data_IF_061394686243
#
_entry.id   IF_061394686243
#
_cell.length_a   1.000
_cell.length_b   1.000
_cell.length_c   1.000
_cell.angle_alpha   90.00
_cell.angle_beta   90.00
_cell.angle_gamma   90.00
#
_symmetry.space_group_name_H-M   'P 1'
#
loop_
_entity.id
_entity.type
_entity.pdbx_description
1 polymer ?
#
# COMPACT_ATOMS: atom_id res chain seq x y z
N UNK A 1 -10.85 18.30 -6.84
CA UNK A 1 -10.34 17.87 -5.66
C UNK A 1 -9.22 16.75 -6.12
N UNK A 2 -8.49 16.53 -4.92
CA UNK A 2 -7.14 15.09 -5.23
C UNK A 2 -7.65 14.19 -5.02
N UNK A 3 -7.25 12.71 -6.12
CA UNK A 3 -7.66 11.47 -5.64
C UNK A 3 -7.63 11.51 -4.40
N UNK A 4 -8.22 9.94 -3.95
CA UNK A 4 -8.25 9.67 -2.83
C UNK A 4 -6.86 8.64 -2.49
N UNK A 5 -7.02 7.87 -3.78
CA UNK A 5 -5.62 7.04 -4.15
C UNK A 5 -4.13 7.79 -5.09
N UNK A 6 -3.31 8.04 -4.10
CA UNK A 6 -2.30 8.84 -4.56
C UNK A 6 -1.48 8.57 -5.84
N UNK A 7 -1.81 6.72 -6.21
CA UNK A 7 -1.45 5.98 -7.20
C UNK A 7 -1.69 6.45 -8.66
N UNK A 8 -3.11 6.98 -8.15
CA UNK A 8 -4.15 7.13 -9.14
C UNK A 8 -4.22 9.21 -9.39
N UNK A 9 -3.49 9.47 -8.82
CA UNK A 9 -3.33 11.19 -8.93
C UNK A 9 -2.72 11.14 -10.15
N UNK A 10 -3.88 12.10 -11.20
CA UNK A 10 -3.69 13.02 -12.11
C UNK A 10 -3.70 14.65 -12.34
N UNK A 11 -3.72 15.22 -13.39
CA UNK A 11 -3.88 16.67 -13.09
C UNK A 11 -4.32 16.84 -14.65
N UNK A 12 -5.00 18.52 -14.60
CA UNK A 12 -5.47 19.39 -15.13
C UNK A 12 -5.15 20.15 -15.31
N UNK A 13 -4.43 20.98 -16.08
CA UNK A 13 -4.18 22.60 -15.80
C UNK A 13 -5.29 23.15 -17.33
N UNK A 14 -5.23 24.02 -17.05
CA UNK A 14 -6.54 25.18 -17.48
C UNK A 14 -6.06 27.14 -17.51
N UNK A 15 -7.16 27.31 -18.13
CA UNK A 15 -7.16 28.80 -17.79
C UNK A 15 -8.53 29.11 -17.41
N UNK A 16 -8.58 30.40 -16.42
CA UNK A 16 -10.25 31.12 -16.14
C UNK A 16 -10.21 31.79 -17.70
N UNK A 17 -11.69 31.53 -17.74
CA UNK A 17 -11.94 32.55 -19.02
C UNK A 17 -13.00 33.50 -18.47
N UNK A 18 -13.87 33.03 -17.44
CA UNK A 18 -14.39 34.11 -17.41
C UNK A 18 -14.83 33.62 -15.55
N UNK A 19 -14.98 34.47 -14.63
CA UNK A 19 -15.71 34.25 -12.95
C UNK A 19 -17.20 34.84 -13.18
N UNK A 20 -17.95 34.23 -12.77
CA UNK A 20 -19.10 34.75 -12.16
C UNK A 20 -19.68 34.16 -10.59
N UNK A 21 -19.54 34.93 -9.57
CA UNK A 21 -19.79 34.74 -7.98
C UNK A 21 -18.78 33.63 -8.11
N UNK A 22 -19.26 32.35 -7.53
CA UNK A 22 -18.00 31.21 -7.23
C UNK A 22 -17.75 30.29 -7.93
N UNK A 23 -17.93 31.09 -9.50
CA UNK A 23 -18.40 30.10 -10.52
C UNK A 23 -17.55 30.31 -11.39
N UNK A 24 -16.32 29.68 -11.90
CA UNK A 24 -15.00 29.95 -12.39
C UNK A 24 -15.46 29.14 -13.87
N UNK A 25 -15.72 29.73 -15.02
CA UNK A 25 -15.45 29.09 -16.43
C UNK A 25 -14.20 28.82 -16.70
N UNK A 26 -13.71 27.33 -16.85
CA UNK A 26 -12.20 26.83 -17.32
C UNK A 26 -12.00 26.37 -18.69
N UNK A 27 -11.04 26.89 -19.32
CA UNK A 27 -10.69 26.41 -20.58
C UNK A 27 -9.18 25.38 -20.15
N UNK A 28 -9.65 24.40 -19.87
CA UNK A 28 -8.62 22.96 -19.48
C UNK A 28 -8.05 22.34 -20.99
N UNK A 29 -6.51 23.20 -21.30
CA UNK A 29 -5.68 22.97 -21.91
C UNK A 29 -4.41 21.58 -22.06
N UNK A 30 -4.05 21.16 -20.75
CA UNK A 30 -3.58 20.08 -20.67
C UNK A 30 -4.19 18.86 -19.40
N UNK A 31 -4.48 17.65 -19.74
CA UNK A 31 -4.88 16.58 -19.14
C UNK A 31 -3.97 15.61 -19.02
N UNK A 32 -3.26 15.21 -17.59
CA UNK A 32 -2.82 13.97 -17.36
C UNK A 32 -3.24 12.99 -16.89
N UNK A 33 -3.32 12.11 -17.07
CA UNK A 33 -4.33 11.15 -16.22
C UNK A 33 -3.37 10.12 -15.59
N UNK A 34 -3.95 10.09 -14.46
CA UNK A 34 -3.66 8.78 -13.19
C UNK A 34 -3.08 7.84 -13.66
N UNK A 35 -2.15 6.88 -13.47
CA UNK A 35 -1.92 5.10 -13.21
C UNK A 35 -3.24 4.45 -13.21
N UNK A 36 -3.81 4.66 -14.09
CA UNK A 36 -5.13 3.83 -14.02
C UNK A 36 -6.81 4.65 -14.56
N UNK A 37 -7.01 5.32 -15.17
CA UNK A 37 -7.84 6.19 -16.32
C UNK A 37 -7.14 6.57 -17.28
N UNK A 38 -6.74 6.09 -18.20
CA UNK A 38 -6.75 6.88 -19.79
C UNK A 38 -7.98 7.03 -20.00
N UNK A 39 -8.56 8.41 -20.75
CA UNK A 39 -9.27 8.73 -21.29
C UNK A 39 -9.07 8.32 -22.67
N UNK A 40 -8.64 7.03 -22.92
CA UNK A 40 -9.16 6.89 -24.16
C UNK A 40 -9.07 4.61 -24.16
N UNK A 41 -9.90 4.74 -23.48
CA UNK A 41 -10.62 3.07 -23.57
C UNK A 41 -12.37 3.73 -22.87
N UNK A 42 -12.90 4.21 -23.84
CA UNK A 42 -14.25 4.18 -23.71
C UNK A 42 -14.99 4.44 -22.33
N UNK A 43 -15.15 5.63 -21.88
CA UNK A 43 -16.50 5.90 -21.66
C UNK A 43 -17.20 7.73 -22.28
N UNK A 44 -18.03 7.90 -22.81
CA UNK A 44 -18.17 9.36 -22.67
C UNK A 44 -18.08 9.87 -21.39
N UNK A 45 -18.42 11.20 -21.16
CA UNK A 45 -18.10 12.05 -19.61
C UNK A 45 -19.63 11.16 -18.58
N UNK A 46 -19.16 10.50 -18.17
CA UNK A 46 -20.67 9.72 -17.57
C UNK A 46 -20.60 10.10 -16.70
N UNK A 47 -21.96 9.82 -15.64
CA UNK A 47 -22.57 11.14 -14.85
C UNK A 47 -21.42 11.02 -13.88
N UNK A 48 -20.92 9.99 -12.84
CA UNK A 48 -19.82 10.05 -12.04
C UNK A 48 -18.76 10.83 -12.62
N UNK A 49 -17.74 11.09 -13.72
CA UNK A 49 -16.85 12.03 -13.90
C UNK A 49 -16.27 12.92 -13.70
N UNK A 50 -15.73 13.27 -13.11
CA UNK A 50 -15.25 15.20 -12.60
C UNK A 50 -15.12 16.00 -13.56
N UNK A 51 -14.98 15.54 -14.83
CA UNK A 51 -15.23 16.29 -16.20
C UNK A 51 -16.80 16.07 -16.66
N UNK A 52 -17.92 15.41 -16.15
CA UNK A 52 -19.46 15.56 -16.07
C UNK A 52 -19.99 16.67 -16.71
N UNK A 53 -20.40 16.72 -17.64
CA UNK A 53 -20.88 18.13 -18.10
C UNK A 53 -19.89 19.17 -19.30
N UNK A 54 -18.39 18.55 -18.97
CA UNK A 54 -18.04 19.59 -19.63
C UNK A 54 -18.27 19.76 -21.49
N UNK A 55 -17.52 20.73 -21.76
CA UNK A 55 -18.15 21.14 -23.37
C UNK A 55 -17.08 21.03 -24.16
N UNK A 56 -17.10 19.83 -24.99
CA UNK A 56 -15.42 19.77 -25.72
C UNK A 56 -15.76 20.68 -27.15
N UNK A 57 -14.43 21.48 -26.17
CA UNK A 57 -14.34 22.56 -27.77
C UNK A 57 -13.21 21.88 -29.14
N UNK A 58 -12.19 21.20 -28.56
CA UNK A 58 -11.31 20.60 -29.53
C UNK A 58 -11.11 19.22 -29.34
N UNK A 59 -11.66 17.79 -29.62
CA UNK A 59 -11.46 16.58 -29.75
C UNK A 59 -9.84 16.06 -30.41
N UNK A 60 -8.85 17.04 -30.79
CA UNK A 60 -7.54 16.19 -31.22
C UNK A 60 -7.09 15.60 -30.46
N UNK A 61 -6.82 14.43 -30.51
CA UNK A 61 -6.25 13.18 -29.81
C UNK A 61 -5.18 13.65 -29.37
N UNK A 62 -4.09 14.55 -29.85
CA UNK A 62 -2.75 15.09 -29.04
C UNK A 62 -3.22 16.47 -28.06
N UNK A 63 -4.59 16.85 -28.56
CA UNK A 63 -4.66 18.21 -27.93
C UNK A 63 -6.10 18.80 -27.44
N UNK A 64 -6.50 17.74 -26.65
CA UNK A 64 -8.45 17.73 -26.08
C UNK A 64 -8.67 19.28 -25.33
N UNK A 65 -9.61 20.02 -25.73
CA UNK A 65 -9.56 21.05 -25.36
C UNK A 65 -11.09 21.24 -24.86
N UNK A 66 -10.87 21.32 -23.52
CA UNK A 66 -12.61 20.79 -22.74
C UNK A 66 -13.01 21.99 -21.80
N UNK A 67 -13.96 23.19 -21.70
CA UNK A 67 -14.90 24.04 -21.33
C UNK A 67 -15.35 23.00 -20.34
N UNK A 68 -15.33 23.95 -19.09
CA UNK A 68 -15.83 22.81 -17.58
C UNK A 68 -16.03 24.45 -16.97
N UNK A 69 -17.62 24.65 -16.45
CA UNK A 69 -17.82 25.26 -14.82
C UNK A 69 -17.35 24.62 -13.48
N UNK A 70 -16.48 25.51 -12.97
CA UNK A 70 -15.94 25.14 -11.69
C UNK A 70 -16.64 25.51 -10.42
N UNK A 71 -16.63 25.08 -9.07
CA UNK A 71 -16.78 25.78 -8.36
C UNK A 71 -15.49 26.58 -7.63
N UNK A 72 -15.01 27.48 -7.20
CA UNK A 72 -13.66 27.73 -6.24
C UNK A 72 -13.01 27.11 -5.53
N UNK A 73 -13.52 26.15 -4.67
CA UNK A 73 -13.01 24.55 -4.21
C UNK A 73 -11.97 23.46 -4.70
N UNK A 74 -12.73 23.92 -6.39
CA UNK A 74 -12.36 22.37 -6.96
C UNK A 74 -11.61 23.16 -7.76
N UNK A 75 -10.81 24.33 -7.58
CA UNK A 75 -9.59 24.94 -8.59
C UNK A 75 -8.85 25.04 -7.43
N UNK A 76 -7.19 24.80 -7.95
CA UNK A 76 -5.94 25.65 -7.39
C UNK A 76 -5.35 26.69 -8.31
N UNK A 77 -4.76 27.69 -7.34
CA UNK A 77 -3.50 27.88 -8.24
C UNK A 77 -2.45 27.22 -8.84
N UNK A 78 -1.97 27.01 -9.77
CA UNK A 78 -1.75 26.33 -11.16
C UNK A 78 -0.20 25.95 -9.98
N UNK A 79 0.87 26.95 -9.74
CA UNK A 79 1.91 26.91 -8.68
C UNK A 79 2.00 25.71 -7.47
N UNK A 80 0.64 26.07 -6.58
CA UNK A 80 0.17 25.51 -5.55
C UNK A 80 -0.24 23.63 -6.25
N UNK A 81 -1.01 24.18 -7.02
CA UNK A 81 -1.56 22.50 -7.60
C UNK A 81 -0.44 21.12 -8.07
N UNK A 82 0.42 22.58 -8.72
CA UNK A 82 2.07 21.66 -8.88
C UNK A 82 2.60 20.84 -8.18
N UNK A 83 2.67 21.89 -7.06
CA UNK A 83 3.94 21.85 -6.02
C UNK A 83 3.15 20.52 -5.25
N UNK A 84 1.65 20.51 -4.71
CA UNK A 84 0.91 19.81 -3.87
C UNK A 84 0.95 18.17 -5.37
N UNK A 85 1.07 18.12 -6.22
CA UNK A 85 0.56 17.14 -7.42
C UNK A 85 2.35 16.61 -7.03
N UNK A 86 3.22 17.45 -7.13
CA UNK A 86 4.95 16.82 -7.61
C UNK A 86 5.47 16.36 -5.38
N UNK A 87 4.11 16.35 -4.58
CA UNK A 87 4.63 15.99 -3.14
C UNK A 87 3.71 14.81 -3.25
N UNK A 88 2.71 14.59 -3.55
CA UNK A 88 1.81 13.54 -3.59
C UNK A 88 2.35 12.31 -4.50
N UNK A 89 3.12 12.55 -5.78
CA UNK A 89 3.89 11.51 -6.60
C UNK A 89 5.41 11.12 -5.79
N UNK A 90 5.81 12.23 -5.02
CA UNK A 90 6.98 11.50 -4.20
C UNK A 90 6.56 10.80 -3.16
N UNK A 91 5.28 10.69 -2.06
CA UNK A 91 5.17 10.17 -1.51
C UNK A 91 4.32 9.09 -1.71
N UNK A 92 3.43 8.62 -2.75
CA UNK A 92 3.71 7.62 -3.59
C UNK A 92 4.91 6.56 -3.66
N UNK A 93 5.58 7.66 -4.51
CA UNK A 93 6.62 6.68 -4.91
C UNK A 93 7.72 6.02 -3.75
N UNK A 94 7.89 6.56 -2.54
CA UNK A 94 8.22 6.01 -1.53
C UNK A 94 8.07 4.64 -0.53
N UNK A 95 6.53 4.67 -0.84
CA UNK A 95 5.76 3.73 -0.97
C UNK A 95 5.85 2.34 -1.98
N UNK A 96 5.34 2.77 -3.05
CA UNK A 96 6.01 1.73 -3.92
C UNK A 96 7.13 0.98 -4.66
N UNK A 97 8.42 2.07 -3.88
CA UNK A 97 9.33 1.54 -4.18
C UNK A 97 9.84 0.40 -3.14
N UNK A 98 9.28 0.72 -1.92
CA UNK A 98 8.88 -0.57 -0.80
C UNK A 98 8.47 -1.67 -1.16
N UNK A 99 7.28 -1.30 -1.61
CA UNK A 99 6.44 -2.63 -1.99
C UNK A 99 6.84 -3.77 -3.46
N UNK A 100 7.58 -2.71 -4.59
CA UNK A 100 7.89 -3.73 -5.25
C UNK A 100 9.34 -3.08 -5.75
N UNK A 101 9.55 -2.56 -6.47
CA UNK A 101 10.70 -1.90 -7.36
C UNK A 101 12.37 -2.05 -7.54
N UNK A 102 12.48 -3.23 -6.61
CA UNK A 102 13.91 -2.83 -6.56
C UNK A 102 15.05 -2.07 -5.93
N UNK A 103 14.51 -1.32 -5.04
CA UNK A 103 15.27 0.03 -4.62
C UNK A 103 15.20 0.00 -2.83
N UNK A 104 16.28 0.14 -2.27
CA UNK A 104 16.45 -0.04 -0.84
C UNK A 104 15.54 1.52 -0.47
N UNK A 105 14.57 1.12 0.87
CA UNK A 105 14.31 2.24 1.28
C UNK A 105 14.79 2.47 2.89
N UNK A 106 14.68 3.65 3.38
CA UNK A 106 15.61 3.65 4.61
C UNK A 106 14.25 3.84 5.37
N UNK A 107 14.42 3.25 6.68
CA UNK A 107 13.39 3.64 7.81
C UNK A 107 13.35 5.17 7.96
N UNK A 108 14.36 6.04 7.59
CA UNK A 108 13.90 7.30 7.63
C UNK A 108 13.44 8.06 6.72
N UNK A 109 13.53 7.37 5.60
CA UNK A 109 12.84 7.84 4.03
C UNK A 109 11.23 7.33 4.19
N UNK A 110 11.25 5.87 5.26
CA UNK A 110 9.76 5.97 5.09
C UNK A 110 8.68 6.90 6.11
N UNK A 111 9.35 7.48 7.42
CA UNK A 111 8.82 8.19 8.20
C UNK A 111 8.91 9.39 7.83
N UNK A 112 10.17 9.97 6.88
CA UNK A 112 9.93 11.23 6.09
C UNK A 112 8.78 11.21 5.20
N UNK A 113 8.19 10.06 4.33
CA UNK A 113 7.23 9.77 3.54
C UNK A 113 5.56 10.51 4.29
N UNK A 114 5.87 9.57 5.76
CA UNK A 114 4.33 9.31 6.18
C UNK A 114 4.19 10.83 6.94
N UNK A 115 5.10 11.52 6.81
CA UNK A 115 4.92 12.90 7.81
C UNK A 115 4.27 13.85 6.40
N UNK A 116 5.00 13.29 5.04
CA UNK A 116 4.55 14.18 3.93
C UNK A 116 3.27 13.84 3.84
N UNK A 117 2.73 12.70 3.57
CA UNK A 117 1.38 12.18 3.78
C UNK A 117 0.50 12.97 4.56
N UNK A 118 0.69 13.11 5.71
CA UNK A 118 0.26 13.50 7.11
C UNK A 118 -0.38 14.98 6.56
N UNK A 119 1.10 15.96 5.77
CA UNK A 119 0.86 17.38 5.83
C UNK A 119 -0.17 17.36 4.57
N UNK A 120 -0.14 16.51 3.32
CA UNK A 120 -1.19 16.50 2.11
C UNK A 120 -2.33 16.64 2.53
N UNK A 121 -2.93 16.06 3.98
CA UNK A 121 -4.40 16.26 4.17
C UNK A 121 -4.69 15.27 5.13
N UNK A 122 -6.51 15.50 5.27
CA UNK A 122 -7.16 14.33 6.24
C UNK A 122 -7.88 13.75 5.29
N UNK A 123 -7.96 13.26 3.78
CA UNK A 123 -9.01 12.61 3.36
C UNK A 123 -8.44 10.77 3.17
N UNK A 124 -9.35 9.66 3.22
CA UNK A 124 -9.19 8.34 4.09
C UNK A 124 -7.96 7.95 3.65
N UNK A 125 -7.48 8.21 1.88
CA UNK A 125 -6.40 7.31 1.44
C UNK A 125 -5.52 7.74 1.39
N UNK A 126 -5.04 9.24 2.08
CA UNK A 126 -3.93 10.30 2.55
C UNK A 126 -3.36 9.17 4.03
N UNK A 127 -4.83 9.12 4.96
CA UNK A 127 -4.46 8.59 6.07
C UNK A 127 -3.90 7.46 6.08
N UNK A 128 -4.49 6.66 5.15
CA UNK A 128 -3.98 4.89 4.80
C UNK A 128 -2.41 5.03 4.53
N UNK A 129 -2.20 5.94 3.70
CA UNK A 129 -0.94 5.92 2.93
C UNK A 129 -0.03 6.28 4.19
N UNK A 130 0.16 6.99 5.41
CA UNK A 130 0.67 7.46 5.65
C UNK A 130 1.05 6.53 7.20
N UNK A 131 0.04 5.48 7.36
CA UNK A 131 -0.17 4.29 8.06
C UNK A 131 0.58 3.49 7.40
N UNK A 132 0.37 3.21 6.36
CA UNK A 132 1.22 2.45 5.61
C UNK A 132 2.83 2.31 5.23
N UNK A 133 3.18 3.35 5.32
CA UNK A 133 4.72 4.27 5.78
C UNK A 133 4.89 3.97 6.89
N UNK A 134 4.02 4.09 8.06
CA UNK A 134 4.68 3.89 9.31
C UNK A 134 5.17 2.48 9.27
N UNK A 135 3.94 1.68 9.11
CA UNK A 135 4.43 -0.06 8.74
C UNK A 135 5.75 -0.24 8.29
N UNK A 136 5.70 0.81 6.99
CA UNK A 136 7.39 0.39 6.15
C UNK A 136 8.38 0.35 7.12
N UNK A 137 8.65 1.94 7.79
CA UNK A 137 9.06 2.07 8.51
C UNK A 137 9.79 1.26 9.54
N UNK A 138 8.42 0.36 10.46
CA UNK A 138 8.70 -0.49 11.03
C UNK A 138 9.24 -1.39 11.18
N UNK A 139 8.83 -1.83 9.64
CA UNK A 139 9.57 -3.40 9.29
C UNK A 139 10.85 -2.94 8.44
N UNK A 140 11.21 -1.98 8.32
CA UNK A 140 12.77 -2.24 8.03
C UNK A 140 13.76 -1.37 9.25
N UNK A 141 13.66 -1.10 9.82
CA UNK A 141 14.25 -1.11 11.25
C UNK A 141 13.83 -2.88 12.11
N UNK A 142 13.11 -2.98 12.07
CA UNK A 142 13.50 -4.20 12.26
C UNK A 142 14.16 -5.51 11.64
N UNK A 143 14.35 -5.21 10.34
CA UNK A 143 14.77 -6.13 9.94
C UNK A 143 16.11 -6.01 9.96
N UNK A 144 16.55 -4.67 10.18
CA UNK A 144 18.00 -4.47 10.61
C UNK A 144 18.96 -4.19 9.52
N UNK A 145 18.29 -4.08 8.07
CA UNK A 145 19.50 -3.61 6.96
C UNK A 145 19.47 -2.47 6.38
N UNK A 146 18.83 -1.57 7.21
CA UNK A 146 18.54 0.05 6.36
C UNK A 146 18.52 -0.20 5.54
N UNK A 147 17.35 -0.73 4.71
CA UNK A 147 17.13 -0.79 3.50
C UNK A 147 17.27 -1.98 2.45
N UNK A 148 18.74 -2.32 2.81
CA UNK A 148 18.85 -3.26 1.86
C UNK A 148 18.71 -4.56 2.41
N UNK A 149 18.53 -5.53 1.00
CA UNK A 149 18.67 -6.88 1.68
C UNK A 149 19.29 -7.50 2.76
N UNK A 150 18.39 -8.34 3.66
CA UNK A 150 19.28 -9.03 5.06
C UNK A 150 19.14 -10.57 4.75
N UNK A 151 20.08 -11.63 4.95
CA UNK A 151 19.69 -13.01 6.00
C UNK A 151 18.40 -13.18 6.45
N UNK A 152 17.64 -14.42 5.84
CA UNK A 152 16.43 -14.63 6.37
C UNK A 152 16.64 -14.70 8.27
N UNK A 153 17.67 -15.36 8.52
CA UNK A 153 17.58 -15.15 10.22
C UNK A 153 17.66 -14.18 10.76
N UNK A 154 18.62 -13.00 9.91
CA UNK A 154 18.17 -11.34 10.54
C UNK A 154 17.06 -10.90 10.95
N UNK A 155 16.79 -10.99 9.74
CA UNK A 155 15.00 -10.44 9.70
C UNK A 155 14.31 -11.42 10.36
N UNK A 156 14.08 -12.39 10.19
CA UNK A 156 13.15 -13.22 11.09
C UNK A 156 13.12 -13.01 12.97
N UNK A 157 14.65 -12.30 12.86
CA UNK A 157 14.88 -12.38 14.36
C UNK A 157 14.41 -11.17 14.88
N UNK A 158 13.94 -10.14 14.01
CA UNK A 158 13.68 -8.79 14.52
C UNK A 158 11.92 -8.67 14.02
N UNK A 159 11.30 -9.72 13.79
CA UNK A 159 10.20 -9.35 13.28
C UNK A 159 8.71 -9.52 14.16
N UNK A 160 9.08 -10.09 14.94
CA UNK A 160 7.97 -9.82 15.98
C UNK A 160 6.89 -8.81 16.37
N UNK A 161 7.89 -7.47 16.09
CA UNK A 161 7.68 -6.10 16.55
C UNK A 161 6.76 -5.61 15.52
N UNK A 162 7.07 -5.95 14.23
CA UNK A 162 6.94 -5.85 12.92
C UNK A 162 5.11 -6.31 12.75
N UNK A 163 5.10 -7.65 13.19
CA UNK A 163 3.65 -8.44 13.07
C UNK A 163 2.82 -8.26 14.20
N UNK A 164 3.48 -7.80 15.16
CA UNK A 164 2.46 -6.78 16.54
C UNK A 164 2.19 -5.70 16.00
N UNK A 165 2.84 -4.43 15.03
CA UNK A 165 2.14 -3.59 14.80
C UNK A 165 0.99 -3.97 13.53
N UNK A 166 1.23 -5.03 12.80
CA UNK A 166 -0.24 -5.40 12.14
C UNK A 166 -1.11 -5.70 12.70
N UNK A 167 -1.43 -6.35 13.65
CA UNK A 167 -2.32 -7.20 14.55
C UNK A 167 -2.52 -5.81 15.18
N UNK A 168 -1.95 -4.67 15.60
CA UNK A 168 -2.58 -3.51 16.29
C UNK A 168 -3.31 -2.83 15.34
N UNK A 169 -2.70 -2.38 13.98
CA UNK A 169 -3.63 -1.85 13.38
C UNK A 169 -4.83 -2.56 12.98
N UNK A 170 -4.86 -3.84 12.30
CA UNK A 170 -5.90 -4.98 12.27
C UNK A 170 -7.24 -4.83 13.53
N UNK A 171 -6.62 -4.24 14.62
CA UNK A 171 -7.87 -4.04 15.79
C UNK A 171 -8.29 -3.23 15.37
N UNK A 172 -7.38 -2.00 14.85
CA UNK A 172 -7.80 -0.28 15.05
C UNK A 172 -8.66 -0.10 13.88
N UNK A 173 -8.93 -1.02 12.91
CA UNK A 173 -9.49 -1.02 11.41
C UNK A 173 -10.72 -2.10 11.21
N UNK A 174 -11.66 -1.01 10.55
CA UNK A 174 -12.53 -1.93 10.11
C UNK A 174 -12.25 -3.13 9.45
N UNK A 175 -12.84 -4.47 9.83
CA UNK A 175 -12.48 -5.90 9.62
C UNK A 175 -12.58 -6.13 7.80
N UNK A 176 -12.97 -5.19 7.31
CA UNK A 176 -12.50 -5.53 5.62
C UNK A 176 -11.35 -5.27 5.66
N UNK A 177 -10.46 -4.70 6.44
CA UNK A 177 -9.02 -4.52 6.10
C UNK A 177 -8.01 -5.50 6.48
N UNK A 178 -8.54 -6.14 7.23
CA UNK A 178 -7.89 -7.58 7.47
C UNK A 178 -8.30 -8.97 6.69
N UNK A 179 -9.49 -8.81 6.22
CA UNK A 179 -10.01 -9.73 5.12
C UNK A 179 -9.40 -9.22 3.49
N UNK A 180 -9.49 -8.35 3.44
CA UNK A 180 -8.67 -7.70 2.09
C UNK A 180 -7.27 -8.21 1.97
N UNK A 181 -6.58 -8.14 3.35
CA UNK A 181 -5.28 -8.31 3.42
C UNK A 181 -5.03 -9.83 3.44
N UNK A 182 -6.08 -10.76 3.98
CA UNK A 182 -5.92 -12.16 3.67
C UNK A 182 -6.16 -12.58 2.36
N UNK A 183 -6.92 -12.02 1.53
CA UNK A 183 -7.38 -12.24 0.37
C UNK A 183 -6.20 -12.01 -0.13
N UNK A 184 -5.36 -11.18 0.08
CA UNK A 184 -4.43 -11.00 -0.80
C UNK A 184 -3.15 -11.69 -0.81
N UNK A 185 -3.10 -12.49 0.43
CA UNK A 185 -2.20 -13.64 1.05
C UNK A 185 -2.79 -14.69 0.37
N UNK A 186 -3.61 -15.23 0.16
CA UNK A 186 -4.67 -16.01 -0.42
C UNK A 186 -4.16 -16.54 -2.12
N UNK A 187 -4.21 -15.00 -2.44
CA UNK A 187 -4.37 -15.21 -4.12
C UNK A 187 -5.74 -14.41 -4.42
N UNK A 188 -6.87 -14.33 -3.59
CA UNK A 188 -7.60 -14.01 -4.31
C UNK A 188 -7.79 -12.58 -4.79
N UNK A 189 -7.40 -11.39 -4.38
CA UNK A 189 -6.78 -10.04 -4.44
C UNK A 189 -5.06 -9.87 -4.97
N UNK A 190 -5.13 -9.05 -6.22
CA UNK A 190 -3.98 -8.70 -6.58
C UNK A 190 -3.19 -7.97 -5.11
N UNK A 191 -1.88 -7.95 -4.99
CA UNK A 191 -1.14 -7.13 -4.27
C UNK A 191 -1.32 -5.28 -3.58
N UNK A 192 -1.67 -5.04 -5.88
CA UNK A 192 -1.42 -3.84 -5.63
C UNK A 192 -3.44 -3.46 -5.83
N UNK A 193 -3.90 -2.90 -4.82
CA UNK A 193 -5.14 -2.73 -4.67
C UNK A 193 -5.12 -0.92 -4.49
N UNK A 194 -6.15 -0.12 -4.28
CA UNK A 194 -6.38 0.88 -4.05
C UNK A 194 -6.08 1.25 -2.32
N UNK A 195 -5.94 0.26 -1.78
CA UNK A 195 -5.82 0.95 0.05
C UNK A 195 -4.21 0.49 0.63
N UNK A 196 -3.53 1.43 0.42
CA UNK A 196 -2.45 1.05 1.03
C UNK A 196 -1.92 0.37 2.03
N UNK A 197 -2.60 0.58 3.22
CA UNK A 197 -2.76 -0.31 4.63
C UNK A 197 -2.71 -1.57 4.55
N UNK A 198 -3.54 -1.64 3.32
CA UNK A 198 -4.39 -3.80 3.03
C UNK A 198 -2.84 -3.85 2.29
N UNK A 199 -1.97 -3.30 1.66
CA UNK A 199 -1.21 -3.58 0.43
C UNK A 199 0.08 -3.57 1.49
N UNK A 200 0.54 -2.91 2.79
CA UNK A 200 1.54 -3.07 3.84
C UNK A 200 1.46 -4.18 4.44
N UNK A 201 0.04 -4.17 5.23
CA UNK A 201 0.28 -5.55 6.20
C UNK A 201 0.16 -6.65 5.26
N UNK A 202 -0.22 -6.98 4.29
CA UNK A 202 0.10 -8.18 3.18
C UNK A 202 1.69 -7.91 2.68
N UNK A 203 2.01 -7.55 2.47
CA UNK A 203 3.58 -7.32 2.10
C UNK A 203 4.50 -7.81 3.37
N UNK A 204 3.85 -7.53 4.67
CA UNK A 204 4.81 -7.90 6.04
C UNK A 204 4.99 -9.17 5.73
N UNK A 205 3.03 -9.54 5.86
CA UNK A 205 3.43 -11.27 6.22
C UNK A 205 4.36 -12.21 5.37
N UNK A 206 3.79 -11.48 3.66
CA UNK A 206 4.36 -11.88 2.48
C UNK A 206 5.82 -12.21 2.81
N UNK A 207 6.67 -11.08 3.19
CA UNK A 207 7.91 -11.14 3.67
C UNK A 207 8.45 -12.03 4.57
N UNK A 208 7.72 -12.54 5.11
CA UNK A 208 8.06 -13.34 6.29
C UNK A 208 7.76 -14.68 5.91
N UNK A 209 6.65 -15.48 5.07
CA UNK A 209 6.56 -16.31 4.47
C UNK A 209 8.00 -16.16 3.56
N UNK A 210 8.35 -15.24 2.52
CA UNK A 210 9.38 -15.47 1.73
C UNK A 210 10.72 -15.91 2.50
N UNK A 211 11.45 -14.94 3.45
CA UNK A 211 12.16 -15.21 4.03
C UNK A 211 12.32 -17.02 5.46
N UNK A 212 10.89 -17.12 6.14
CA UNK A 212 10.90 -18.02 6.60
C UNK A 212 11.03 -19.72 5.33
N UNK A 213 10.73 -19.54 4.18
CA UNK A 213 11.44 -20.26 2.93
C UNK A 213 12.81 -20.39 2.73
N UNK A 214 13.12 -19.35 3.18
CA UNK A 214 14.66 -19.52 2.69
C UNK A 214 16.01 -19.98 3.74
N UNK A 215 15.07 -19.64 5.04
CA UNK A 215 15.93 -19.81 6.27
C UNK A 215 16.75 -21.73 6.35
N UNK A 216 15.76 -22.55 5.85
CA UNK A 216 17.16 -23.72 6.39
C UNK A 216 17.93 -24.20 4.96
N UNK A 217 17.83 -22.92 3.27
CA UNK A 217 18.90 -22.69 2.71
C UNK A 217 20.21 -22.41 3.18
N UNK A 218 19.77 -21.70 3.95
CA UNK A 218 20.64 -20.08 4.61
C UNK A 218 21.55 -21.06 5.77
N UNK A 219 20.86 -21.74 6.43
CA UNK A 219 21.50 -22.49 7.56
C UNK A 219 21.75 -23.54 7.46
N UNK A 220 22.28 -24.02 5.98
CA UNK A 220 22.08 -25.14 5.73
C UNK A 220 21.77 -26.60 5.77
N UNK A 221 20.65 -26.64 6.77
CA UNK A 221 19.50 -27.70 6.53
C UNK A 221 18.15 -27.32 7.00
N UNK A 222 17.48 -28.07 6.87
CA UNK A 222 16.07 -28.24 7.55
C UNK A 222 16.36 -28.20 9.07
N UNK A 223 17.03 -29.01 9.66
CA UNK A 223 17.11 -29.32 11.20
C UNK A 223 17.89 -28.25 11.81
N UNK A 224 18.68 -27.28 10.97
CA UNK A 224 19.58 -26.69 11.82
C UNK A 224 18.35 -25.37 12.03
N UNK A 225 17.53 -25.16 10.79
CA UNK A 225 16.32 -24.11 10.76
C UNK A 225 15.53 -24.54 11.91
N UNK A 226 15.03 -25.87 12.26
CA UNK A 226 14.29 -26.73 13.20
C UNK A 226 14.57 -25.80 14.75
N UNK A 227 16.37 -26.19 14.69
CA UNK A 227 16.69 -25.96 15.63
C UNK A 227 17.69 -24.35 16.22
N UNK A 228 17.44 -23.58 15.30
CA UNK A 228 17.22 -22.46 15.65
C UNK A 228 16.57 -21.51 16.59
N UNK A 229 16.79 -20.79 17.75
CA UNK A 229 15.91 -20.35 18.86
C UNK A 229 14.50 -19.82 18.89
N UNK A 230 15.45 -18.69 17.72
CA UNK A 230 13.53 -18.44 17.58
C UNK A 230 12.79 -18.87 16.56
N UNK A 231 12.26 -19.97 16.07
CA UNK A 231 11.97 -20.53 15.38
C UNK A 231 10.18 -20.51 15.81
N UNK A 232 10.29 -20.88 17.09
CA UNK A 232 8.89 -20.81 17.73
C UNK A 232 8.16 -19.52 18.17
N UNK A 233 9.19 -18.27 17.83
CA UNK A 233 8.65 -17.27 18.39
C UNK A 233 8.17 -16.04 16.71
N UNK A 234 8.74 -16.76 15.87
CA UNK A 234 8.38 -16.00 14.55
C UNK A 234 6.86 -17.16 13.91
N UNK A 235 6.89 -18.41 14.51
CA UNK A 235 5.76 -18.84 13.99
C UNK A 235 4.23 -18.51 14.80
N UNK A 236 4.42 -17.99 16.08
CA UNK A 236 3.48 -17.67 17.09
C UNK A 236 3.39 -16.18 16.81
N UNK A 237 3.92 -15.20 16.32
CA UNK A 237 4.20 -14.07 15.81
C UNK A 237 3.14 -14.22 14.60
N UNK A 238 3.63 -15.06 13.81
CA UNK A 238 2.89 -15.13 12.36
C UNK A 238 1.61 -15.27 12.50
N UNK A 239 1.23 -16.46 12.84
CA UNK A 239 0.27 -16.90 13.87
C UNK A 239 -1.29 -15.89 13.98
N UNK A 240 -0.38 -15.16 15.11
CA UNK A 240 -1.51 -14.06 15.27
C UNK A 240 -1.36 -13.06 14.89
N UNK A 241 -0.54 -12.84 13.84
CA UNK A 241 -1.20 -11.59 12.94
C UNK A 241 -2.06 -12.26 12.11
N UNK A 242 -1.96 -13.24 11.48
CA UNK A 242 -2.75 -13.95 10.35
C UNK A 242 -4.44 -13.93 10.90
N UNK A 243 -4.31 -14.63 11.94
CA UNK A 243 -5.45 -15.17 12.73
C UNK A 243 -6.14 -14.45 13.61
N UNK A 244 -5.39 -12.83 13.57
CA UNK A 244 -5.81 -12.30 14.43
C UNK A 244 -5.40 -12.43 16.15
N UNK A 245 -5.39 -13.30 16.20
CA UNK A 245 -4.52 -14.03 18.03
C UNK A 245 -5.65 -14.82 17.88
N UNK A 246 -6.21 -15.68 16.57
CA UNK A 246 -6.99 -16.78 17.10
C UNK A 246 -8.56 -16.51 16.60
N UNK A 247 -8.88 -14.94 16.85
CA UNK A 247 -10.27 -14.30 16.49
C UNK A 247 -10.70 -14.73 14.72
N UNK A 248 -9.84 -14.75 14.65
CA UNK A 248 -10.65 -15.05 12.68
C UNK A 248 -9.85 -16.39 12.18
N UNK A 249 -10.57 -17.12 11.00
CA UNK A 249 -10.14 -17.99 10.75
C UNK A 249 -9.11 -18.03 9.40
N UNK A 250 -8.25 -18.60 8.85
CA UNK A 250 -7.63 -18.25 7.66
C UNK A 250 -7.46 -19.85 7.20
N UNK A 251 -8.29 -19.88 5.70
CA UNK A 251 -8.48 -21.19 4.95
C UNK A 251 -9.06 -22.22 5.60
N UNK A 252 -9.97 -21.83 6.77
CA UNK A 252 -10.85 -22.97 6.98
C UNK A 252 -10.30 -23.18 8.42
N UNK A 253 -9.28 -22.80 9.00
CA UNK A 253 -8.52 -23.22 9.93
C UNK A 253 -8.25 -22.09 11.07
N UNK A 254 -8.31 -22.30 12.28
CA UNK A 254 -7.81 -21.28 13.91
C UNK A 254 -6.67 -21.07 13.07
N UNK A 255 -5.92 -20.48 14.59
CA UNK A 255 -4.72 -20.43 14.92
C UNK A 255 -4.33 -21.95 15.53
N UNK A 256 -4.87 -22.25 16.01
CA UNK A 256 -4.26 -23.53 17.07
C UNK A 256 -3.79 -24.78 16.18
N UNK A 257 -5.56 -24.96 15.05
CA UNK A 257 -5.60 -25.99 14.16
C UNK A 257 -3.93 -25.72 12.96
N UNK A 258 -3.66 -24.56 12.95
CA UNK A 258 -2.43 -23.86 12.17
C UNK A 258 -1.07 -24.50 12.73
N UNK A 259 -1.07 -24.01 14.08
CA UNK A 259 -0.06 -24.83 15.25
C UNK A 259 0.33 -26.07 14.58
N UNK A 260 -0.57 -27.00 14.99
CA UNK A 260 -0.62 -27.83 15.21
C UNK A 260 -0.39 -28.93 14.07
N UNK A 261 -0.39 -27.79 12.79
CA UNK A 261 -0.42 -28.73 11.28
C UNK A 261 1.54 -28.08 11.30
N UNK A 262 1.32 -26.94 11.76
CA UNK A 262 3.29 -26.65 11.58
C UNK A 262 4.21 -28.14 12.43
N UNK A 263 4.07 -27.64 13.79
CA UNK A 263 4.52 -28.60 14.46
C UNK A 263 4.45 -29.96 13.91
N UNK A 264 3.26 -30.61 13.65
CA UNK A 264 3.57 -31.69 13.39
C UNK A 264 4.66 -32.48 12.22
N UNK A 265 5.01 -31.30 11.14
CA UNK A 265 5.35 -30.81 10.21
C UNK A 265 7.34 -30.78 10.99
N UNK A 266 7.65 -29.92 11.57
CA UNK A 266 8.72 -29.33 12.60
C UNK A 266 9.09 -31.16 13.24
N UNK A 267 8.57 -31.72 14.07
CA UNK A 267 8.27 -33.29 14.48
C UNK A 267 8.71 -33.84 13.78
N UNK A 268 8.36 -33.99 12.39
CA UNK A 268 8.54 -34.86 11.37
C UNK A 268 9.85 -34.59 10.85
N UNK A 269 10.60 -33.59 11.09
CA UNK A 269 12.26 -33.20 10.47
C UNK A 269 11.89 -32.31 9.13
N UNK A 270 10.88 -32.02 9.20
CA UNK A 270 10.22 -31.19 7.72
C UNK A 270 10.44 -29.74 8.17
N UNK A 271 10.98 -28.85 7.06
CA UNK A 271 10.64 -27.32 7.13
C UNK A 271 9.23 -26.90 6.39
N UNK A 272 8.13 -26.94 7.29
CA UNK A 272 6.79 -26.43 7.19
C UNK A 272 6.86 -25.03 6.27
N UNK A 273 5.79 -25.02 4.82
CA UNK A 273 5.52 -23.66 4.32
C UNK A 273 4.67 -23.07 5.30
N UNK A 274 4.43 -21.88 6.06
CA UNK A 274 3.46 -20.84 6.20
C UNK A 274 2.63 -20.95 5.29
N UNK A 275 1.55 -20.92 6.19
CA UNK A 275 -0.10 -20.31 5.62
C UNK A 275 -0.21 -19.40 4.61
#
# INVERSE_FOLDING_TARGET
MPSVHLREDGYATGMIESISGDKYTVVLRELIPGKGKTLYGTCSPGANSPLAGAEILSDKESEPILRKVFSASELMPWRAGKEEYLERENVATIFYKWLGDGMAITPDRARLGAKRARQLGNSPGVQRMAQALDLAAIEVDNAGGQGFPVGAAQYLGGVSKTLAAVTVIELQEPSSTGDAMRAILDGSLPLQTDDALVMAMAKVLMLVRDNWARLPGELGSSKAAIAWADTPKVLEAYLAALTQSGKVNYRGKDASAWQQAIQAELKAGRWPSLP
#
